data_IF_399946412727
#
_entry.id   IF_399946412727
#
_cell.length_a   1.000
_cell.length_b   1.000
_cell.length_c   1.000
_cell.angle_alpha   90.00
_cell.angle_beta   90.00
_cell.angle_gamma   90.00
#
_symmetry.space_group_name_H-M   'P 1'
#
loop_
_entity.id
_entity.type
_entity.pdbx_description
1 polymer ?
#
# COMPACT_ATOMS: atom_id res chain seq x y z
N UNK A 1 6.46 30.96 39.19
CA UNK A 1 7.46 29.77 38.91
C UNK A 1 7.59 28.63 40.65
N UNK A 2 6.61 27.56 40.27
CA UNK A 2 6.70 26.90 40.94
C UNK A 2 8.08 25.27 41.04
N UNK A 3 8.60 25.25 42.05
CA UNK A 3 9.94 24.80 42.66
C UNK A 3 9.81 23.26 41.60
N UNK A 4 8.76 22.99 40.76
CA UNK A 4 8.48 21.57 40.29
C UNK A 4 9.27 21.84 38.91
N UNK A 5 9.25 23.20 38.16
CA UNK A 5 9.71 23.78 36.87
C UNK A 5 11.20 23.88 36.53
N UNK A 6 11.88 24.12 37.77
CA UNK A 6 12.92 24.31 37.65
C UNK A 6 13.81 23.01 37.62
N UNK A 7 13.24 22.02 38.74
CA UNK A 7 13.85 20.98 38.20
C UNK A 7 13.27 19.86 36.94
N UNK A 8 12.28 19.85 36.27
CA UNK A 8 11.73 19.36 35.16
C UNK A 8 12.98 20.01 34.20
N UNK A 9 12.76 21.55 34.19
CA UNK A 9 14.13 21.94 32.98
C UNK A 9 15.45 21.95 32.57
N UNK A 10 15.79 21.40 34.45
CA UNK A 10 17.14 20.64 34.16
C UNK A 10 17.27 19.73 34.20
N UNK A 11 16.17 19.06 33.85
CA UNK A 11 16.27 17.29 33.41
C UNK A 11 16.36 17.03 32.18
N UNK A 12 15.75 18.25 31.19
CA UNK A 12 15.36 17.68 29.83
C UNK A 12 16.70 18.48 29.25
N UNK A 13 17.47 19.77 30.26
CA UNK A 13 18.66 20.29 29.85
C UNK A 13 19.86 19.18 29.96
N UNK A 14 19.86 18.14 30.90
CA UNK A 14 20.26 17.54 31.19
C UNK A 14 20.06 16.08 30.25
N UNK A 15 19.22 16.06 29.94
CA UNK A 15 18.57 15.13 28.59
C UNK A 15 19.39 15.37 27.45
N UNK A 16 18.99 16.52 27.31
CA UNK A 16 19.55 17.04 25.92
C UNK A 16 20.98 17.36 25.83
N UNK A 17 21.54 17.67 26.85
CA UNK A 17 23.13 17.71 26.69
C UNK A 17 23.84 15.81 26.14
N UNK A 18 23.39 14.91 27.06
CA UNK A 18 23.19 13.85 26.61
C UNK A 18 23.06 13.20 25.89
N UNK A 19 22.07 13.55 24.68
CA UNK A 19 21.67 13.40 23.55
C UNK A 19 22.69 13.15 22.47
N UNK A 20 23.40 14.54 22.80
CA UNK A 20 24.32 14.68 21.44
C UNK A 20 25.66 13.65 21.82
N UNK A 21 26.20 13.34 23.28
CA UNK A 21 27.03 12.50 23.57
C UNK A 21 27.10 10.85 23.26
N UNK A 22 25.66 10.34 23.39
CA UNK A 22 25.17 9.72 22.84
C UNK A 22 25.59 9.07 21.55
N UNK A 23 25.76 8.22 21.02
CA UNK A 23 26.51 7.39 19.80
C UNK A 23 25.76 6.84 18.94
N UNK A 24 25.11 7.12 17.83
CA UNK A 24 23.94 6.78 17.45
C UNK A 24 23.71 5.52 17.18
N UNK A 25 24.33 4.48 17.74
CA UNK A 25 24.21 3.12 17.57
C UNK A 25 24.29 2.53 18.72
N UNK A 26 23.95 3.57 20.21
CA UNK A 26 23.05 2.95 21.79
C UNK A 26 21.59 2.44 21.61
N UNK A 27 20.67 2.75 20.83
CA UNK A 27 19.56 2.13 20.72
C UNK A 27 19.97 0.63 19.85
N UNK A 28 20.23 0.40 19.05
CA UNK A 28 21.02 -0.98 18.31
C UNK A 28 21.56 -1.91 19.23
N UNK A 29 22.34 -1.29 20.21
CA UNK A 29 22.89 -2.27 21.44
C UNK A 29 22.32 -2.32 23.01
N UNK A 30 21.11 -1.27 22.95
CA UNK A 30 20.48 -1.65 24.30
C UNK A 30 19.46 -3.19 23.31
N UNK A 31 19.09 -2.46 21.90
CA UNK A 31 18.16 -3.45 21.39
C UNK A 31 19.07 -5.08 21.78
N UNK A 32 20.25 -4.95 20.76
CA UNK A 32 21.09 -5.90 20.91
C UNK A 32 20.95 -7.05 22.69
N UNK A 33 21.49 -6.20 23.28
CA UNK A 33 21.38 -6.74 25.05
C UNK A 33 20.48 -7.76 25.53
N UNK A 34 19.09 -6.49 25.01
CA UNK A 34 17.48 -6.97 25.11
C UNK A 34 17.49 -8.48 24.68
N UNK A 35 17.48 -8.80 23.50
CA UNK A 35 17.52 -9.88 22.41
C UNK A 35 18.64 -11.07 23.51
N UNK A 36 19.58 -10.75 23.63
CA UNK A 36 20.07 -11.78 23.70
C UNK A 36 20.17 -12.24 25.34
N UNK A 37 19.62 -11.25 26.17
CA UNK A 37 19.20 -11.75 27.77
C UNK A 37 17.66 -12.61 27.86
N UNK A 38 16.89 -12.22 26.78
CA UNK A 38 15.63 -12.95 26.16
C UNK A 38 15.79 -14.61 25.87
N UNK A 39 16.55 -14.71 25.33
CA UNK A 39 17.30 -15.64 24.20
C UNK A 39 18.16 -16.61 25.50
N UNK A 40 19.08 -16.13 26.28
CA UNK A 40 19.91 -17.00 27.27
C UNK A 40 18.31 -17.49 28.28
N UNK A 41 17.54 -16.40 28.43
CA UNK A 41 16.71 -16.95 29.99
C UNK A 41 15.12 -17.93 29.10
N UNK A 42 15.34 -17.71 27.35
CA UNK A 42 14.27 -18.79 26.79
C UNK A 42 15.21 -20.18 26.73
N UNK A 43 16.30 -20.27 26.40
CA UNK A 43 17.44 -21.51 26.21
C UNK A 43 17.36 -21.95 27.36
N UNK A 44 17.27 -21.51 28.96
CA UNK A 44 17.00 -22.02 30.43
C UNK A 44 15.82 -22.29 30.40
N UNK A 45 14.94 -22.02 29.81
CA UNK A 45 13.15 -22.12 30.69
C UNK A 45 12.45 -23.23 29.55
N UNK A 46 13.23 -23.41 28.33
CA UNK A 46 12.07 -24.10 27.65
C UNK A 46 13.00 -25.17 26.85
N UNK A 47 13.09 -26.43 27.19
CA UNK A 47 13.31 -28.07 26.61
C UNK A 47 12.68 -28.06 25.73
N UNK A 48 13.58 -27.87 24.41
CA UNK A 48 12.75 -27.60 22.95
C UNK A 48 13.01 -29.19 23.06
N UNK A 49 12.31 -30.25 22.80
CA UNK A 49 12.17 -31.41 22.30
C UNK A 49 12.31 -31.15 20.89
N UNK A 50 13.58 -32.15 20.06
CA UNK A 50 14.09 -32.01 18.88
C UNK A 50 13.11 -32.18 18.20
N UNK A 51 12.17 -31.63 17.82
CA UNK A 51 11.20 -32.01 16.16
C UNK A 51 12.27 -31.41 15.43
N UNK A 52 13.04 -32.75 14.64
CA UNK A 52 13.51 -32.71 13.28
C UNK A 52 12.92 -31.26 12.95
N UNK A 53 14.38 -30.59 12.53
CA UNK A 53 13.98 -29.13 12.05
C UNK A 53 12.70 -29.13 11.30
N UNK A 54 11.62 -28.63 11.08
CA UNK A 54 10.83 -28.21 10.01
C UNK A 54 11.57 -27.76 8.88
N UNK A 55 11.69 -28.79 8.14
CA UNK A 55 12.36 -28.17 6.45
C UNK A 55 13.46 -26.99 6.72
N UNK A 56 14.68 -27.70 6.24
CA UNK A 56 15.74 -27.31 5.65
C UNK A 56 15.40 -26.08 4.44
N UNK A 57 14.26 -25.96 4.01
CA UNK A 57 13.48 -25.10 3.00
C UNK A 57 13.06 -23.82 3.75
N UNK A 58 13.08 -23.63 5.09
CA UNK A 58 12.20 -22.45 5.44
C UNK A 58 13.74 -21.98 5.55
N UNK A 59 14.78 -22.83 6.18
CA UNK A 59 15.85 -22.12 6.39
C UNK A 59 16.60 -21.19 5.15
N UNK A 60 16.74 -22.02 4.36
CA UNK A 60 17.13 -21.80 2.85
C UNK A 60 16.11 -20.36 2.42
N UNK A 61 14.48 -20.67 2.44
CA UNK A 61 13.59 -19.22 1.99
C UNK A 61 14.44 -18.13 2.90
N UNK A 62 14.68 -18.24 3.82
CA UNK A 62 14.93 -16.78 4.90
C UNK A 62 15.93 -16.53 4.75
N UNK A 63 17.35 -17.48 4.64
CA UNK A 63 18.66 -17.13 3.71
C UNK A 63 18.45 -16.12 2.52
N UNK A 64 17.39 -16.89 1.50
CA UNK A 64 17.45 -16.11 -0.10
C UNK A 64 16.58 -14.43 0.43
N UNK A 65 15.47 -14.98 1.26
CA UNK A 65 14.89 -13.29 1.30
C UNK A 65 15.49 -12.53 2.34
N UNK A 66 16.29 -13.01 3.28
CA UNK A 66 17.34 -12.08 4.37
C UNK A 66 18.20 -11.49 3.92
N UNK A 67 18.49 -11.95 2.77
CA UNK A 67 19.79 -11.58 2.13
C UNK A 67 19.48 -9.82 1.50
N UNK A 68 20.65 -9.56 1.71
CA UNK A 68 20.63 -8.10 1.91
C UNK A 68 20.50 -7.39 0.35
N UNK A 69 20.92 -8.17 -0.44
CA UNK A 69 20.76 -8.12 -2.28
C UNK A 69 19.78 -8.56 -3.15
N UNK A 70 19.81 -10.09 -2.71
CA UNK A 70 18.59 -10.11 -3.18
C UNK A 70 17.10 -10.20 -2.27
N UNK A 71 17.06 -9.84 -1.16
CA UNK A 71 15.34 -9.66 -0.35
C UNK A 71 14.74 -8.39 -1.03
N UNK A 72 15.27 -7.73 -1.60
CA UNK A 72 14.50 -6.60 -2.41
C UNK A 72 14.03 -6.35 -3.74
N UNK A 73 14.99 -7.13 -4.25
CA UNK A 73 14.68 -7.50 -5.56
C UNK A 73 13.09 -8.84 -5.67
N UNK A 74 13.82 -9.82 -4.73
CA UNK A 74 12.91 -10.75 -4.64
C UNK A 74 11.12 -10.25 -3.83
N UNK A 75 10.92 -8.97 -3.37
CA UNK A 75 10.32 -8.51 -2.40
C UNK A 75 9.63 -7.64 -3.16
N UNK A 76 9.88 -7.05 -4.21
CA UNK A 76 9.65 -6.17 -5.25
C UNK A 76 8.83 -7.12 -6.34
N UNK A 77 9.34 -8.01 -6.68
CA UNK A 77 8.67 -9.06 -7.78
C UNK A 77 7.76 -9.98 -7.28
N UNK A 78 7.99 -10.23 -5.87
CA UNK A 78 6.57 -11.19 -5.22
C UNK A 78 5.53 -9.83 -4.97
N UNK A 79 5.66 -8.87 -4.80
CA UNK A 79 4.42 -7.58 -4.75
C UNK A 79 3.76 -7.18 -6.03
N UNK A 80 4.86 -7.06 -6.91
CA UNK A 80 4.68 -7.14 -8.34
C UNK A 80 3.90 -8.20 -9.25
N UNK A 81 4.16 -9.76 -8.61
CA UNK A 81 3.36 -10.75 -9.17
C UNK A 81 1.63 -10.74 -8.20
N UNK A 82 1.88 -10.51 -7.09
CA UNK A 82 0.60 -10.02 -6.27
C UNK A 82 -0.60 -9.31 -7.33
N UNK A 83 0.47 -8.20 -7.71
CA UNK A 83 -0.61 -6.72 -8.22
C UNK A 83 -0.79 -7.65 -9.65
N UNK A 84 0.18 -8.05 -10.42
CA UNK A 84 -0.02 -8.71 -11.30
C UNK A 84 -1.54 -9.74 -11.19
N UNK A 85 -1.31 -10.36 -10.77
CA UNK A 85 -2.44 -11.86 -10.38
C UNK A 85 -3.81 -11.34 -10.33
N UNK A 86 -4.10 -10.08 -9.11
CA UNK A 86 -5.01 -9.04 -9.05
C UNK A 86 -5.34 -8.70 -10.14
N UNK A 87 -4.86 -8.02 -11.06
CA UNK A 87 -4.85 -6.88 -11.99
C UNK A 87 -5.58 -7.93 -12.98
N UNK A 88 -4.83 -8.96 -13.27
CA UNK A 88 -5.17 -9.40 -14.51
C UNK A 88 -6.33 -10.55 -14.34
N UNK A 89 -6.44 -11.42 -12.82
CA UNK A 89 -7.37 -12.22 -12.33
C UNK A 89 -8.61 -11.60 -12.24
N UNK A 90 -8.30 -10.27 -11.95
CA UNK A 90 -9.77 -9.69 -11.73
C UNK A 90 -10.31 -8.93 -13.14
N UNK A 91 -9.60 -9.03 -14.34
CA UNK A 91 -10.45 -8.98 -15.55
C UNK A 91 -11.38 -9.52 -16.00
N UNK A 92 -11.65 -10.32 -15.93
CA UNK A 92 -12.47 -11.95 -16.07
C UNK A 92 -13.48 -11.52 -16.01
N UNK A 93 -13.26 -11.90 -14.43
CA UNK A 93 -15.00 -11.45 -12.95
C UNK A 93 -15.46 -10.10 -13.12
N UNK A 94 -14.04 -8.42 -13.71
CA UNK A 94 -14.89 -7.24 -14.30
C UNK A 94 -15.51 -7.76 -15.34
N UNK A 95 -15.07 -8.20 -16.66
CA UNK A 95 -15.71 -8.42 -17.99
C UNK A 95 -17.17 -8.85 -17.65
N UNK A 96 -17.43 -9.88 -17.24
CA UNK A 96 -18.65 -10.59 -16.56
C UNK A 96 -19.68 -9.81 -15.94
N UNK A 97 -18.99 -9.27 -14.97
CA UNK A 97 -20.27 -7.86 -14.01
C UNK A 97 -20.49 -7.02 -15.16
N UNK A 98 -19.81 -6.48 -15.77
CA UNK A 98 -19.96 -5.40 -16.78
C UNK A 98 -20.94 -5.78 -17.65
N UNK A 99 -20.90 -7.14 -18.31
CA UNK A 99 -21.89 -7.40 -19.08
C UNK A 99 -23.02 -7.52 -18.69
N UNK A 100 -23.31 -8.29 -17.41
CA UNK A 100 -24.58 -8.14 -16.67
C UNK A 100 -25.06 -6.89 -16.25
N UNK A 101 -24.29 -6.08 -15.58
CA UNK A 101 -25.02 -5.37 -14.96
C UNK A 101 -25.14 -3.75 -16.13
N UNK A 102 -24.03 -3.71 -17.27
CA UNK A 102 -24.07 -2.74 -18.19
C UNK A 102 -24.64 -3.19 -19.52
N UNK A 103 -24.60 -4.32 -19.92
CA UNK A 103 -24.89 -4.92 -21.52
C UNK A 103 -26.38 -5.38 -21.32
N UNK A 104 -26.75 -6.14 -20.09
CA UNK A 104 -28.29 -6.85 -19.60
C UNK A 104 -28.68 -5.68 -19.34
N UNK A 105 -28.60 -5.51 -17.70
CA UNK A 105 -29.27 -4.83 -16.83
C UNK A 105 -30.03 -3.12 -17.26
N UNK A 106 -28.72 -2.54 -17.88
CA UNK A 106 -28.83 -1.13 -18.03
C UNK A 106 -29.97 -0.96 -19.33
N UNK A 107 -29.98 -1.56 -20.21
CA UNK A 107 -31.13 -1.62 -21.55
C UNK A 107 -32.69 -2.32 -20.78
N UNK A 108 -32.24 -3.56 -19.84
CA UNK A 108 -33.60 -3.41 -19.63
C UNK A 108 -34.51 -2.40 -17.91
N UNK A 109 -33.75 -1.68 -17.48
CA UNK A 109 -34.05 -0.89 -16.63
C UNK A 109 -34.60 0.47 -17.72
N UNK A 110 -33.56 1.06 -18.81
CA UNK A 110 -34.58 2.07 -19.40
C UNK A 110 -35.62 2.03 -20.10
N UNK A 111 -35.49 0.39 -20.85
CA UNK A 111 -36.85 -0.31 -21.35
C UNK A 111 -37.92 -0.20 -20.51
N UNK A 112 -37.50 -0.30 -19.49
CA UNK A 112 -39.03 -0.35 -18.49
C UNK A 112 -39.38 1.06 -17.91
N UNK A 113 -38.16 2.03 -17.70
CA UNK A 113 -38.84 3.29 -17.84
C UNK A 113 -39.61 3.94 -18.71
N UNK A 114 -38.63 3.88 -19.54
CA UNK A 114 -39.72 4.22 -20.79
C UNK A 114 -41.58 3.77 -21.08
N UNK A 115 -41.64 2.46 -20.98
CA UNK A 115 -42.92 1.42 -20.94
C UNK A 115 -43.62 2.19 -20.09
N UNK A 116 -43.15 2.88 -18.52
CA UNK A 116 -43.99 3.23 -17.69
C UNK A 116 -43.95 4.70 -17.86
N UNK A 117 -43.58 5.38 -19.07
CA UNK A 117 -43.87 6.87 -19.31
C UNK A 117 -43.45 7.79 -18.48
N UNK A 118 -42.07 7.73 -17.99
CA UNK A 118 -41.67 8.53 -17.21
C UNK A 118 -40.44 9.46 -18.14
N UNK A 119 -40.86 10.87 -17.70
CA UNK A 119 -39.86 11.82 -18.40
C UNK A 119 -38.67 11.55 -18.91
N UNK A 120 -37.79 11.80 -20.07
CA UNK A 120 -36.59 11.32 -20.30
C UNK A 120 -35.31 11.91 -19.54
N UNK A 121 -35.86 13.16 -18.71
CA UNK A 121 -34.94 14.20 -17.66
C UNK A 121 -34.74 13.29 -16.78
N UNK A 122 -35.49 12.40 -16.92
CA UNK A 122 -35.64 11.46 -14.88
C UNK A 122 -35.30 10.31 -15.55
N UNK A 123 -35.71 9.51 -16.39
CA UNK A 123 -34.85 8.24 -16.84
C UNK A 123 -33.07 8.46 -17.18
N UNK A 124 -32.76 9.38 -17.96
CA UNK A 124 -31.40 10.11 -17.75
C UNK A 124 -30.44 10.47 -17.11
N UNK A 125 -31.22 10.71 -16.04
CA UNK A 125 -30.53 10.93 -14.55
C UNK A 125 -30.21 9.79 -13.65
N UNK A 126 -31.59 8.76 -13.52
CA UNK A 126 -31.21 7.80 -12.76
C UNK A 126 -30.67 6.73 -13.64
N UNK A 127 -31.38 6.31 -15.10
CA UNK A 127 -30.69 5.19 -15.42
C UNK A 127 -29.25 5.13 -16.04
N UNK A 128 -28.77 6.55 -17.09
CA UNK A 128 -27.86 6.83 -17.89
C UNK A 128 -26.56 7.19 -16.75
N UNK A 129 -27.26 7.75 -15.64
CA UNK A 129 -26.04 8.65 -14.86
C UNK A 129 -26.02 8.03 -13.35
N UNK A 130 -26.98 7.60 -12.73
CA UNK A 130 -26.82 7.28 -11.33
C UNK A 130 -26.59 5.73 -11.57
N UNK A 131 -27.21 4.70 -12.25
CA UNK A 131 -27.06 3.27 -12.01
C UNK A 131 -26.19 3.00 -12.94
N UNK A 132 -25.78 3.57 -14.17
CA UNK A 132 -24.66 3.66 -15.14
C UNK A 132 -23.27 3.46 -14.07
N UNK A 133 -23.32 4.63 -13.38
CA UNK A 133 -22.01 5.33 -12.57
C UNK A 133 -21.89 4.01 -11.28
N UNK A 134 -22.97 3.40 -10.74
CA UNK A 134 -23.14 2.43 -10.16
C UNK A 134 -22.29 1.21 -10.56
N UNK A 135 -22.72 0.75 -11.72
CA UNK A 135 -22.83 -0.43 -12.52
C UNK A 135 -21.11 -0.94 -12.55
N UNK A 136 -21.02 0.63 -13.12
CA UNK A 136 -19.27 0.77 -13.69
C UNK A 136 -17.90 0.92 -12.19
N UNK A 137 -18.44 1.41 -11.41
CA UNK A 137 -17.43 1.11 -10.16
C UNK A 137 -17.58 -0.25 -9.69
N UNK A 138 -19.26 -0.75 -9.61
CA UNK A 138 -19.10 -2.34 -8.55
C UNK A 138 -18.34 -3.06 -9.46
N UNK A 139 -18.67 -3.14 -10.99
CA UNK A 139 -18.08 -4.00 -11.75
C UNK A 139 -16.51 -3.73 -12.03
N UNK A 140 -15.95 -3.16 -11.68
CA UNK A 140 -14.65 -2.20 -11.88
C UNK A 140 -13.63 -2.78 -10.36
N UNK A 141 -13.96 -1.70 -9.54
CA UNK A 141 -13.37 -1.94 -8.17
C UNK A 141 -13.85 -3.00 -7.25
N UNK A 142 -15.02 -3.77 -7.14
CA UNK A 142 -15.18 -5.44 -6.66
C UNK A 142 -14.22 -6.28 -6.86
N UNK A 143 -13.88 -6.42 -7.84
CA UNK A 143 -13.14 -8.06 -8.28
C UNK A 143 -12.05 -8.15 -8.14
N UNK A 144 -10.96 -6.91 -7.84
CA UNK A 144 -9.60 -6.77 -7.57
C UNK A 144 -9.69 -6.38 -6.35
N UNK A 145 -10.03 -6.17 -5.71
CA UNK A 145 -10.45 -5.89 -3.84
C UNK A 145 -10.69 -7.53 -3.20
N UNK A 146 -11.58 -8.39 -3.95
CA UNK A 146 -12.21 -9.04 -3.65
C UNK A 146 -10.57 -10.49 -3.52
N UNK A 147 -9.92 -10.14 -5.06
CA UNK A 147 -8.96 -11.16 -4.85
C UNK A 147 -7.90 -10.73 -3.95
N UNK A 148 -7.40 -9.20 -4.33
CA UNK A 148 -6.56 -8.45 -3.24
C UNK A 148 -6.13 -8.73 -1.85
N UNK A 149 -7.40 -8.66 -1.03
CA UNK A 149 -7.39 -8.78 -0.27
C UNK A 149 -7.04 -10.28 0.80
N UNK A 150 -7.89 -11.43 0.21
CA UNK A 150 -7.46 -12.74 0.33
C UNK A 150 -6.02 -13.30 0.59
N UNK A 151 -5.54 -12.58 -0.81
CA UNK A 151 -3.83 -12.92 -1.13
C UNK A 151 -3.37 -12.54 -0.57
N UNK A 152 -3.52 -11.10 0.27
CA UNK A 152 -2.58 -10.36 0.82
C UNK A 152 -2.82 -10.73 2.65
N UNK A 153 -3.93 -11.19 2.71
CA UNK A 153 -4.20 -12.02 3.88
C UNK A 153 -3.34 -13.40 4.58
N UNK A 154 -2.88 -14.29 3.12
CA UNK A 154 -2.71 -15.38 2.98
C UNK A 154 -0.49 -14.63 3.17
N UNK A 155 -0.15 -13.78 2.89
CA UNK A 155 0.96 -13.14 2.75
C UNK A 155 1.03 -12.93 3.83
N UNK A 156 0.82 -12.26 4.40
CA UNK A 156 0.24 -11.56 6.28
C UNK A 156 0.54 -13.31 6.82
N UNK A 157 -0.19 -13.86 6.92
CA UNK A 157 -0.41 -15.32 7.61
C UNK A 157 1.06 -15.93 7.65
N UNK A 158 1.57 -15.85 6.41
CA UNK A 158 2.81 -16.72 6.33
C UNK A 158 4.28 -15.92 6.73
N UNK A 159 3.68 -14.99 7.81
CA UNK A 159 5.00 -14.03 8.08
C UNK A 159 5.65 -13.27 6.98
N UNK A 160 5.37 -13.04 5.71
CA UNK A 160 6.35 -12.30 4.16
C UNK A 160 6.16 -11.09 5.14
N UNK A 161 5.48 -10.45 5.02
CA UNK A 161 5.02 -8.57 5.17
C UNK A 161 5.74 -8.35 6.23
N UNK A 162 5.79 -8.70 7.79
CA UNK A 162 6.82 -8.25 8.61
C UNK A 162 8.33 -8.90 8.35
N UNK A 163 8.32 -9.53 7.59
CA UNK A 163 10.46 -9.61 7.02
C UNK A 163 10.56 -8.55 5.67
N UNK A 164 9.59 -8.10 5.32
CA UNK A 164 9.28 -7.32 4.39
C UNK A 164 9.29 -5.69 4.76
N UNK A 165 8.80 -5.43 5.89
CA UNK A 165 8.94 -4.40 6.81
C UNK A 165 10.08 -4.58 7.03
N UNK A 166 10.57 -5.40 7.71
CA UNK A 166 11.89 -4.97 8.44
C UNK A 166 13.06 -4.56 7.54
N UNK A 167 12.91 -5.34 6.06
CA UNK A 167 14.42 -4.84 5.43
C UNK A 167 14.00 -3.36 4.33
N UNK A 168 12.95 -3.20 4.58
CA UNK A 168 12.59 -1.68 4.23
C UNK A 168 12.85 -0.26 5.28
N UNK A 169 12.66 -0.93 6.51
CA UNK A 169 12.75 -0.12 7.65
C UNK A 169 14.42 0.69 7.43
N UNK A 170 15.35 -0.23 6.99
CA UNK A 170 16.59 0.86 6.47
C UNK A 170 16.75 1.96 5.78
N UNK A 171 15.57 1.72 4.79
CA UNK A 171 15.44 3.01 3.57
C UNK A 171 14.59 4.19 4.39
N UNK A 172 13.38 3.61 5.21
CA UNK A 172 12.50 4.35 5.31
C UNK A 172 13.48 5.38 6.64
N UNK A 173 13.80 4.79 7.38
CA UNK A 173 14.64 4.99 8.79
C UNK A 173 15.68 6.35 8.53
N UNK A 174 16.13 6.40 6.80
CA UNK A 174 17.15 6.96 6.64
C UNK A 174 16.33 8.87 6.11
N UNK A 175 14.74 8.51 5.63
CA UNK A 175 13.71 8.90 5.51
C UNK A 175 12.87 9.81 6.56
N UNK A 176 13.73 9.72 7.78
CA UNK A 176 12.64 9.44 8.93
C UNK A 176 11.39 8.65 9.29
N UNK A 177 10.87 7.67 8.41
CA UNK A 177 9.97 7.07 8.44
C UNK A 177 10.31 5.81 9.40
N UNK A 178 8.81 5.11 9.62
CA UNK A 178 9.08 3.52 10.34
C UNK A 178 8.74 2.43 9.16
N UNK A 179 9.50 1.42 9.34
CA UNK A 179 9.19 -0.03 8.81
C UNK A 179 7.50 -0.14 8.26
N UNK A 180 7.04 0.06 8.86
CA UNK A 180 5.43 0.12 9.34
C UNK A 180 4.46 1.09 7.91
N UNK A 181 4.91 2.39 7.96
CA UNK A 181 4.54 2.78 6.39
C UNK A 181 5.14 2.12 5.03
N UNK A 182 6.05 1.46 5.13
CA UNK A 182 6.10 0.81 3.61
C UNK A 182 5.52 -0.26 3.41
N UNK A 183 4.47 -0.73 4.43
CA UNK A 183 3.86 -2.01 4.36
C UNK A 183 2.21 -1.00 4.36
N UNK A 184 1.50 0.04 4.81
CA UNK A 184 0.75 0.82 4.28
C UNK A 184 1.16 1.28 2.64
N UNK A 185 2.40 2.09 2.71
CA UNK A 185 2.38 2.19 0.93
C UNK A 185 2.62 1.49 -0.27
N UNK A 186 2.93 0.20 0.18
CA UNK A 186 2.85 -1.06 -0.51
C UNK A 186 1.51 -1.15 -0.96
N UNK A 187 0.44 -1.54 0.12
CA UNK A 187 -1.03 -1.36 -0.37
C UNK A 187 -2.04 -0.26 -0.78
N UNK A 188 -1.57 0.48 -0.44
CA UNK A 188 -1.81 2.22 -1.22
C UNK A 188 -1.65 1.90 -3.10
N UNK A 189 -0.48 1.46 -3.64
CA UNK A 189 -0.36 1.17 -4.79
C UNK A 189 -1.52 0.01 -5.43
N UNK A 190 -2.03 -0.81 -5.12
CA UNK A 190 -2.88 -1.38 -5.31
C UNK A 190 -4.74 -0.26 -4.81
N UNK A 191 -4.70 -0.20 -3.61
CA UNK A 191 -5.84 0.93 -3.29
C UNK A 191 -5.81 1.69 -2.26
N UNK A 192 -5.57 2.69 -2.54
CA UNK A 192 -5.32 3.87 -2.10
C UNK A 192 -6.17 4.09 -0.56
N UNK A 193 -7.19 3.32 -0.33
CA UNK A 193 -8.33 3.39 0.70
C UNK A 193 -7.84 1.90 1.43
N UNK A 194 -7.58 0.78 1.24
CA UNK A 194 -6.97 0.14 2.08
C UNK A 194 -5.79 0.51 2.38
N UNK A 195 -4.84 1.32 1.76
CA UNK A 195 -3.26 1.82 2.26
C UNK A 195 -3.60 2.45 3.52
N UNK A 196 -4.84 3.49 3.29
CA UNK A 196 -5.02 4.68 4.28
C UNK A 196 -5.31 3.88 5.70
N UNK A 197 -6.54 3.21 5.56
CA UNK A 197 -6.88 2.28 7.03
C UNK A 197 -5.96 1.46 7.38
N UNK A 198 -5.05 0.61 6.20
CA UNK A 198 -4.06 0.07 7.50
C UNK A 198 -3.20 0.92 8.16
N UNK A 199 -3.37 2.36 7.90
CA UNK A 199 -2.08 2.95 8.74
C UNK A 199 -2.60 3.15 9.90
N UNK A 200 -3.77 2.41 10.27
CA UNK A 200 -3.92 2.20 12.32
C UNK A 200 -3.03 1.03 12.69
N UNK A 201 -1.69 0.86 12.10
CA UNK A 201 -0.88 -0.19 12.70
C UNK A 201 0.08 0.70 13.48
N UNK A 202 0.13 1.59 12.72
CA UNK A 202 1.52 2.77 12.96
C UNK A 202 0.87 3.50 14.47
N UNK A 203 1.93 3.00 15.89
CA UNK A 203 1.64 3.90 16.70
C UNK A 203 1.67 5.42 17.30
N UNK A 204 2.68 5.99 16.51
CA UNK A 204 2.30 7.35 16.71
C UNK A 204 1.51 7.66 15.90
N UNK A 205 1.02 9.33 16.56
CA UNK A 205 0.16 9.68 15.87
C UNK A 205 0.16 10.74 14.49
N UNK A 206 1.74 11.02 14.70
CA UNK A 206 2.42 11.93 13.89
C UNK A 206 2.87 11.29 12.36
N UNK A 207 3.47 10.13 12.87
CA UNK A 207 3.82 9.32 11.64
C UNK A 207 2.65 8.45 10.82
N UNK A 208 1.62 8.25 11.79
CA UNK A 208 0.05 7.96 10.83
C UNK A 208 -0.21 8.68 9.98
N UNK A 209 -0.13 10.06 10.38
CA UNK A 209 -0.41 11.61 9.23
C UNK A 209 -0.22 11.24 8.25
N UNK A 210 1.32 11.54 8.59
CA UNK A 210 3.00 11.30 7.22
C UNK A 210 2.10 9.93 6.20
N UNK A 211 1.96 8.90 7.02
CA UNK A 211 1.72 7.95 6.27
C UNK A 211 0.43 7.92 5.48
N UNK A 212 -0.86 8.63 6.27
CA UNK A 212 -2.07 8.80 5.39
C UNK A 212 -1.60 9.96 3.75
N UNK A 213 -0.77 10.95 4.44
CA UNK A 213 -0.79 12.37 3.36
C UNK A 213 0.21 11.32 2.21
N UNK A 214 1.11 10.75 2.40
CA UNK A 214 2.28 10.28 1.59
C UNK A 214 1.58 9.12 0.48
N UNK A 215 0.84 8.30 1.38
CA UNK A 215 0.00 7.09 0.37
C UNK A 215 -0.74 7.94 -0.60
N UNK A 216 -1.27 9.53 -0.17
CA UNK A 216 -2.18 10.03 -1.46
C UNK A 216 -1.17 10.04 -2.77
N UNK A 217 -0.17 10.06 -2.66
CA UNK A 217 0.87 10.00 -3.64
C UNK A 217 0.82 8.98 -4.44
N UNK A 218 0.27 7.87 -4.22
CA UNK A 218 0.00 6.43 -4.58
C UNK A 218 -0.70 6.42 -5.51
N UNK A 219 -0.22 5.95 -6.88
CA UNK A 219 -1.24 5.78 -7.85
C UNK A 219 -1.76 4.40 -7.70
N UNK A 220 -2.96 4.32 -7.08
CA UNK A 220 -4.05 2.90 -7.62
C UNK A 220 -4.59 3.20 -8.77
N UNK A 221 -5.24 1.89 -8.16
CA UNK A 221 -5.55 1.47 -9.94
C UNK A 221 -6.92 2.40 -10.51
N UNK A 222 -7.78 3.06 -9.97
CA UNK A 222 -8.44 3.99 -10.28
C UNK A 222 -8.10 4.88 -10.62
N UNK A 223 -7.27 5.32 -10.46
CA UNK A 223 -6.37 6.81 -10.76
C UNK A 223 -5.70 7.09 -12.34
N UNK A 224 -5.53 5.68 -12.66
CA UNK A 224 -4.77 5.43 -13.94
C UNK A 224 -5.65 6.03 -14.99
N UNK A 225 -6.81 5.90 -15.11
CA UNK A 225 -7.41 6.03 -16.32
C UNK A 225 -7.40 7.25 -15.96
N UNK A 226 -8.17 7.79 -15.17
CA UNK A 226 -8.20 9.50 -14.90
C UNK A 226 -6.95 10.54 -15.50
N UNK A 227 -5.84 9.70 -14.86
CA UNK A 227 -4.72 10.22 -15.71
C UNK A 227 -3.84 10.27 -17.08
N UNK A 228 -4.37 9.02 -17.56
CA UNK A 228 -4.27 8.80 -18.98
C UNK A 228 -5.49 9.50 -19.71
N UNK A 229 -6.69 9.65 -19.15
CA UNK A 229 -7.32 10.54 -20.02
C UNK A 229 -7.23 12.22 -19.93
N UNK A 230 -6.42 12.87 -18.78
CA UNK A 230 -6.14 14.16 -18.37
C UNK A 230 -5.42 14.50 -19.23
N UNK A 231 -4.33 13.49 -19.38
CA UNK A 231 -2.49 13.19 -19.99
C UNK A 231 -2.94 13.29 -21.63
N UNK A 232 -3.70 12.58 -21.87
CA UNK A 232 -4.17 12.86 -23.33
C UNK A 232 -5.31 13.89 -24.09
N UNK A 233 -5.57 14.38 -23.25
CA UNK A 233 -6.08 15.37 -23.81
C UNK A 233 -5.49 16.91 -23.62
N UNK A 234 -4.76 17.15 -22.47
CA UNK A 234 -4.19 17.99 -22.37
C UNK A 234 -2.52 18.25 -22.86
N UNK A 235 -1.47 16.72 -22.92
CA UNK A 235 -0.08 16.85 -23.36
C UNK A 235 -0.51 16.57 -24.75
N UNK A 236 -1.08 15.32 -24.76
CA UNK A 236 -1.51 14.36 -25.95
C UNK A 236 -1.88 15.81 -26.85
N UNK A 237 -2.55 16.54 -26.80
CA UNK A 237 -2.98 17.42 -28.09
C UNK A 237 -2.12 18.86 -28.18
N UNK A 238 -1.43 18.77 -27.20
CA UNK A 238 -0.20 19.98 -27.34
C UNK A 238 0.69 19.55 -28.19
N UNK A 239 0.77 18.34 -28.63
CA UNK A 239 1.83 17.54 -29.32
C UNK A 239 1.41 17.25 -30.42
N UNK A 240 2.38 17.32 -31.70
CA UNK A 240 1.94 16.62 -33.12
C UNK A 240 1.25 14.98 -32.65
N UNK A 241 0.54 14.72 -33.44
CA UNK A 241 -0.02 13.62 -33.07
C UNK A 241 0.99 12.27 -33.48
N UNK A 242 1.64 12.10 -34.25
CA UNK A 242 3.05 10.91 -33.88
C UNK A 242 3.70 10.75 -32.42
N UNK A 243 3.51 12.06 -31.87
CA UNK A 243 4.51 12.04 -30.49
C UNK A 243 2.96 12.25 -29.74
N UNK A 244 1.99 12.57 -29.59
CA UNK A 244 1.06 12.26 -28.68
C UNK A 244 0.78 11.43 -27.61
N UNK A 245 0.90 10.00 -28.45
CA UNK A 245 0.92 8.76 -27.93
C UNK A 245 2.06 8.77 -26.38
N UNK A 246 3.51 9.28 -26.76
CA UNK A 246 4.86 9.40 -26.17
C UNK A 246 4.33 10.25 -25.09
N UNK A 247 4.29 11.60 -25.53
CA UNK A 247 4.09 12.70 -24.60
C UNK A 247 3.04 12.64 -23.37
N UNK A 248 1.70 12.02 -24.14
CA UNK A 248 0.89 11.42 -22.93
C UNK A 248 1.48 10.26 -21.96
N UNK A 249 2.21 9.13 -22.34
CA UNK A 249 2.67 8.00 -21.54
C UNK A 249 4.00 9.04 -20.98
N UNK A 250 4.49 9.72 -21.01
CA UNK A 250 5.39 10.28 -20.47
C UNK A 250 5.12 11.38 -19.31
N UNK A 251 3.73 11.34 -19.91
CA UNK A 251 2.94 12.59 -18.58
C UNK A 251 3.03 12.15 -17.24
N UNK A 252 2.56 10.63 -17.86
CA UNK A 252 1.48 9.82 -16.72
C UNK A 252 3.11 9.36 -15.89
N UNK A 253 3.84 8.51 -16.31
CA UNK A 253 5.33 8.01 -15.75
C UNK A 253 5.80 9.01 -15.64
N UNK A 254 5.88 10.30 -15.51
CA UNK A 254 6.60 11.19 -14.70
C UNK A 254 5.77 11.80 -13.43
N UNK A 255 4.44 11.74 -13.42
CA UNK A 255 3.05 11.89 -12.65
C UNK A 255 3.43 10.62 -11.48
N UNK A 256 3.71 9.26 -11.66
CA UNK A 256 4.09 8.43 -10.78
C UNK A 256 5.26 8.14 -10.32
N UNK A 257 6.46 8.86 -11.15
CA UNK A 257 7.52 8.55 -10.50
C UNK A 257 8.23 9.79 -9.47
N UNK A 258 7.37 11.04 -9.41
CA UNK A 258 7.32 12.07 -9.22
C UNK A 258 6.28 11.57 -7.59
N UNK A 259 5.34 11.03 -8.00
CA UNK A 259 4.46 10.71 -6.10
C UNK A 259 5.56 9.46 -5.72
N UNK A 260 6.47 8.51 -6.33
CA UNK A 260 7.35 7.73 -5.69
C UNK A 260 8.26 8.53 -5.15
N UNK A 261 9.08 9.70 -5.82
CA UNK A 261 9.98 10.45 -5.05
C UNK A 261 9.84 10.93 -3.73
N UNK A 262 7.97 11.85 -3.75
CA UNK A 262 7.93 12.79 -2.65
C UNK A 262 7.12 11.64 -1.69
N UNK A 263 6.95 10.22 -2.01
CA UNK A 263 6.59 9.24 -0.90
C UNK A 263 8.04 8.81 -0.02
N UNK A 264 9.12 9.05 0.00
CA UNK A 264 10.74 8.40 0.08
C UNK A 264 11.20 9.40 0.62
#
# INVERSE_FOLDING_TARGET
>A
MTENEIRENDILAYANSLRWDLNENIHDSMIESLYKEASEISSKAVTTKTRKASGTFDKTLDKIVTSRITGFPIMFLLLALVFWLTVEGANVPSGMLASLLVDTFHPMLRSAFEWLGSPAWFTGLMVDGAYLAMAWVISVMLPPMAIFFPVFTLLEDFGYLPRVAFNLDGLFRRAGAHGKQALTMSMGFGCNAAGVVATRIIDSPRERLIAIITNNFSLCNGRWPTQILIASIFIGGAVPAYLAGIASAGAVVFVALFGIFLSL
#
